data_IF_750805056733
#
_entry.id   IF_750805056733
#
_cell.length_a   1.000
_cell.length_b   1.000
_cell.length_c   1.000
_cell.angle_alpha   90.00
_cell.angle_beta   90.00
_cell.angle_gamma   90.00
#
_symmetry.space_group_name_H-M   'P 1'
#
loop_
_entity.id
_entity.type
_entity.pdbx_description
1 polymer ?
#
# COMPACT_ATOMS: atom_id res chain seq x y z
N UNK A 1 57.99 26.99 57.43
CA UNK A 1 58.08 25.80 56.65
C UNK A 1 56.43 25.63 56.53
N UNK A 2 55.83 25.45 55.43
CA UNK A 2 54.47 25.52 55.08
C UNK A 2 54.74 24.49 54.05
N UNK A 3 53.60 22.93 54.40
CA UNK A 3 53.60 22.26 53.50
C UNK A 3 52.55 22.55 52.67
N UNK A 4 52.62 22.76 51.11
CA UNK A 4 51.29 23.19 50.64
C UNK A 4 50.99 21.62 50.13
N UNK A 5 49.64 20.98 50.36
CA UNK A 5 48.98 19.70 50.21
C UNK A 5 48.30 19.98 48.52
N UNK A 6 48.76 18.93 47.25
CA UNK A 6 48.43 19.56 46.19
C UNK A 6 47.48 18.40 46.00
N UNK A 7 45.67 19.11 46.00
CA UNK A 7 44.99 18.16 45.91
C UNK A 7 44.90 17.82 44.41
N UNK A 8 44.89 16.54 43.78
CA UNK A 8 44.49 16.44 42.34
C UNK A 8 42.90 16.20 42.41
N UNK A 9 42.14 16.81 41.21
CA UNK A 9 40.91 16.07 41.09
C UNK A 9 40.79 15.52 40.05
N UNK A 10 40.53 14.61 40.27
CA UNK A 10 39.94 13.69 39.35
C UNK A 10 38.57 13.92 38.53
N UNK A 11 38.50 14.50 37.67
CA UNK A 11 37.69 14.64 36.28
C UNK A 11 36.92 13.33 36.02
N UNK A 12 36.03 12.63 36.33
CA UNK A 12 35.30 11.67 35.35
C UNK A 12 35.04 12.16 34.47
N UNK A 13 34.91 12.12 33.14
CA UNK A 13 34.54 12.51 31.93
C UNK A 13 33.33 11.13 31.63
N UNK A 14 31.99 11.22 31.98
CA UNK A 14 31.03 9.94 31.36
C UNK A 14 30.97 10.81 30.05
N UNK A 15 31.92 9.60 29.48
CA UNK A 15 30.59 8.99 27.48
C UNK A 15 30.09 9.42 27.67
N UNK A 16 28.74 9.46 26.95
CA UNK A 16 27.63 9.16 26.66
C UNK A 16 27.98 8.37 25.74
N UNK A 17 27.38 6.96 26.13
CA UNK A 17 27.58 5.45 24.99
C UNK A 17 25.87 6.61 24.37
N UNK A 18 26.32 6.80 23.07
CA UNK A 18 25.55 6.96 21.84
C UNK A 18 25.34 5.30 21.24
N UNK A 19 24.01 5.10 21.47
CA UNK A 19 23.44 3.94 21.59
C UNK A 19 23.12 4.31 19.68
N UNK A 20 24.33 3.66 18.43
CA UNK A 20 23.56 4.21 17.41
C UNK A 20 22.66 3.06 16.93
N UNK A 21 21.75 4.00 16.95
CA UNK A 21 20.18 2.81 16.32
C UNK A 21 21.00 2.27 14.88
N UNK A 22 21.13 1.13 14.49
CA UNK A 22 21.41 0.46 13.61
C UNK A 22 20.15 0.67 12.52
N UNK A 23 19.90 1.78 12.21
CA UNK A 23 18.95 2.10 10.92
C UNK A 23 19.27 0.93 9.60
N UNK A 24 18.57 -0.11 9.90
CA UNK A 24 18.58 -1.10 9.03
C UNK A 24 18.41 -0.35 7.69
N UNK A 25 19.80 0.33 6.99
CA UNK A 25 19.45 0.59 5.63
C UNK A 25 19.21 -0.67 4.56
N UNK A 26 18.10 0.06 3.87
CA UNK A 26 17.14 -0.86 3.05
C UNK A 26 18.67 -1.20 1.96
N UNK A 27 18.54 -2.38 1.88
CA UNK A 27 19.70 -2.94 0.67
C UNK A 27 19.56 -2.71 -0.78
N UNK A 28 19.96 -1.71 -1.24
CA UNK A 28 20.36 -1.52 -2.64
C UNK A 28 20.48 -2.38 -3.73
N UNK A 29 19.56 -2.48 -4.20
CA UNK A 29 19.54 -4.24 -5.37
C UNK A 29 19.51 -3.27 -6.59
N UNK A 30 20.42 -2.89 -7.36
CA UNK A 30 20.64 -2.43 -8.45
C UNK A 30 19.97 -3.25 -10.12
N UNK A 31 19.25 -4.79 -9.01
CA UNK A 31 19.22 -5.67 -10.16
C UNK A 31 17.57 -6.15 -9.84
N UNK A 32 16.79 -5.40 -8.99
CA UNK A 32 15.66 -5.51 -8.76
C UNK A 32 14.80 -4.59 -9.87
N UNK A 33 14.14 -5.21 -10.75
CA UNK A 33 13.83 -4.79 -12.52
C UNK A 33 12.17 -5.95 -12.27
N UNK A 34 10.94 -5.04 -12.00
CA UNK A 34 9.69 -5.67 -12.24
C UNK A 34 9.43 -5.98 -14.24
N UNK A 35 9.05 -7.09 -14.72
CA UNK A 35 8.88 -7.47 -16.06
C UNK A 35 7.35 -6.97 -16.75
N UNK A 36 7.88 -5.76 -17.37
CA UNK A 36 6.92 -5.45 -18.51
C UNK A 36 6.26 -6.63 -18.91
N UNK A 37 4.46 -6.33 -19.14
CA UNK A 37 4.27 -7.44 -19.61
C UNK A 37 2.95 -7.20 -20.58
N UNK A 38 2.11 -5.57 -20.47
CA UNK A 38 1.42 -5.19 -21.54
C UNK A 38 1.38 -3.52 -20.77
N UNK A 39 0.90 -2.61 -22.28
CA UNK A 39 0.01 -1.67 -21.81
C UNK A 39 -1.45 -2.29 -22.05
N UNK A 40 -1.92 -1.24 -20.67
CA UNK A 40 -3.50 -1.31 -20.63
C UNK A 40 -4.09 -0.53 -21.53
N UNK A 41 -5.33 -0.98 -21.62
CA UNK A 41 -6.63 -0.24 -22.15
C UNK A 41 -6.88 0.81 -21.91
N UNK A 42 -7.67 2.28 -22.48
CA UNK A 42 -8.24 3.49 -22.23
C UNK A 42 -9.04 3.07 -21.26
N UNK A 43 -9.66 2.29 -21.11
CA UNK A 43 -10.87 2.13 -20.22
C UNK A 43 -10.30 1.79 -18.67
N UNK A 44 -9.19 1.65 -19.00
CA UNK A 44 -8.27 1.70 -17.37
C UNK A 44 -6.84 2.24 -17.44
N UNK A 45 -7.29 3.95 -17.85
CA UNK A 45 -6.02 4.44 -17.85
C UNK A 45 -5.55 5.19 -16.32
N UNK A 46 -6.79 5.20 -15.67
CA UNK A 46 -6.69 5.24 -13.99
C UNK A 46 -6.11 4.29 -13.59
N UNK A 47 -6.36 2.95 -14.09
CA UNK A 47 -5.48 2.28 -12.99
C UNK A 47 -4.86 2.55 -11.60
N UNK A 48 -6.07 1.99 -10.81
CA UNK A 48 -5.39 2.19 -8.73
C UNK A 48 -5.35 0.95 -8.38
N UNK A 49 -5.76 0.11 -7.54
CA UNK A 49 -5.78 -0.96 -6.74
C UNK A 49 -5.67 -2.23 -7.53
N UNK A 50 -5.48 -3.26 -6.64
CA UNK A 50 -5.58 -4.25 -7.63
C UNK A 50 -5.58 -5.42 -6.83
N UNK A 51 -6.35 -6.89 -7.30
CA UNK A 51 -6.74 -7.93 -6.94
C UNK A 51 -6.63 -9.17 -7.99
N UNK A 52 -6.27 -10.19 -7.88
CA UNK A 52 -6.37 -11.35 -8.57
C UNK A 52 -7.89 -12.62 -8.04
N UNK A 53 -8.45 -12.84 -8.93
CA UNK A 53 -9.43 -13.98 -8.78
C UNK A 53 -9.95 -14.27 -10.54
N UNK A 54 -10.22 -15.40 -10.13
CA UNK A 54 -10.52 -16.23 -11.06
C UNK A 54 -9.71 -16.50 -12.40
N UNK A 55 -8.58 -16.26 -12.48
CA UNK A 55 -7.37 -16.38 -13.58
C UNK A 55 -7.69 -14.76 -14.32
N UNK A 56 -8.65 -13.99 -13.52
CA UNK A 56 -8.39 -12.64 -13.82
C UNK A 56 -7.78 -11.34 -13.11
N UNK A 57 -6.98 -10.55 -13.82
CA UNK A 57 -6.60 -9.21 -12.82
C UNK A 57 -7.56 -8.36 -12.90
N UNK A 58 -8.07 -8.04 -11.72
CA UNK A 58 -9.06 -6.96 -11.37
C UNK A 58 -8.55 -5.80 -11.06
N UNK A 59 -9.08 -4.60 -11.53
CA UNK A 59 -8.52 -2.98 -11.04
C UNK A 59 -9.95 -2.18 -11.15
N UNK A 60 -9.55 -0.93 -10.71
CA UNK A 60 -10.27 0.03 -11.29
C UNK A 60 -9.61 1.32 -11.10
N UNK A 61 -10.36 2.30 -11.94
CA UNK A 61 -9.48 3.35 -12.44
C UNK A 61 -9.95 4.19 -10.93
N UNK A 62 -9.05 5.57 -10.62
CA UNK A 62 -9.04 6.13 -9.49
C UNK A 62 -10.19 7.30 -9.67
N UNK A 63 -10.51 8.51 -8.63
CA UNK A 63 -11.61 9.32 -8.32
C UNK A 63 -12.23 9.69 -9.90
N UNK A 64 -13.48 9.74 -9.61
CA UNK A 64 -14.49 10.46 -10.67
C UNK A 64 -14.93 9.07 -12.20
N UNK A 65 -14.57 8.36 -11.69
CA UNK A 65 -14.50 7.48 -12.65
C UNK A 65 -16.09 6.91 -12.55
N UNK A 66 -16.74 5.60 -13.29
CA UNK A 66 -17.54 4.98 -12.84
C UNK A 66 -17.45 4.05 -12.03
N UNK A 67 -18.11 3.81 -11.06
CA UNK A 67 -18.14 2.75 -10.23
C UNK A 67 -18.24 1.09 -10.72
N UNK A 68 -16.90 0.82 -11.24
CA UNK A 68 -16.66 -0.44 -11.79
C UNK A 68 -15.48 -1.04 -11.79
N UNK A 69 -15.31 -2.58 -11.32
CA UNK A 69 -14.45 -3.08 -11.33
C UNK A 69 -14.23 -3.86 -12.73
N UNK A 70 -12.78 -4.04 -13.20
CA UNK A 70 -13.06 -4.33 -14.33
C UNK A 70 -11.88 -5.84 -14.42
N UNK A 71 -12.24 -6.54 -14.73
CA UNK A 71 -11.44 -7.82 -14.81
C UNK A 71 -10.75 -8.15 -16.16
N UNK A 72 -9.17 -7.88 -16.16
CA UNK A 72 -8.58 -8.02 -17.66
C UNK A 72 -8.05 -9.51 -17.28
N UNK A 73 -8.50 -10.13 -19.10
CA UNK A 73 -7.46 -11.21 -19.16
C UNK A 73 -6.06 -11.03 -18.89
N UNK A 74 -5.66 -12.47 -17.93
CA UNK A 74 -4.02 -12.13 -18.05
C UNK A 74 -2.53 -12.96 -19.06
N UNK A 75 -3.26 -12.76 -20.04
CA UNK A 75 -2.27 -12.91 -21.41
C UNK A 75 -2.84 -12.29 -22.41
N UNK A 76 -3.48 -10.90 -22.18
CA UNK A 76 -3.88 -10.26 -23.14
C UNK A 76 -4.35 -8.84 -22.60
N UNK A 77 -4.42 -8.66 -20.99
CA UNK A 77 -4.92 -7.66 -20.33
C UNK A 77 -5.71 -6.47 -21.35
N UNK A 78 -6.52 -6.80 -21.91
CA UNK A 78 -7.97 -6.64 -22.35
C UNK A 78 -8.85 -7.23 -21.83
N UNK A 79 -10.11 -5.84 -21.46
CA UNK A 79 -10.69 -5.77 -20.43
C UNK A 79 -11.72 -6.43 -21.12
N UNK A 80 -12.42 -7.86 -20.23
CA UNK A 80 -13.02 -9.09 -20.43
C UNK A 80 -14.49 -9.25 -19.67
N UNK A 81 -14.23 -8.49 -18.64
CA UNK A 81 -15.66 -8.61 -17.36
C UNK A 81 -15.81 -7.19 -16.54
N UNK A 82 -16.33 -6.46 -16.27
CA UNK A 82 -17.15 -5.23 -16.08
C UNK A 82 -18.56 -5.95 -14.50
N UNK A 83 -17.75 -5.34 -13.66
CA UNK A 83 -18.49 -5.25 -12.21
C UNK A 83 -19.17 -3.93 -11.94
N UNK A 84 -20.03 -3.71 -12.01
CA UNK A 84 -20.71 -2.58 -11.41
C UNK A 84 -21.34 -2.31 -10.32
N UNK A 85 -20.97 -1.22 -9.38
CA UNK A 85 -21.46 -1.23 -7.70
C UNK A 85 -22.42 -0.31 -8.13
N UNK A 86 -23.55 -1.11 -7.78
CA UNK A 86 -24.90 -0.08 -8.12
C UNK A 86 -25.29 0.81 -7.47
N UNK A 87 -25.22 1.13 -5.97
CA UNK A 87 -25.63 1.56 -5.18
C UNK A 87 -24.79 2.47 -4.82
N UNK A 88 -23.70 2.66 -5.43
CA UNK A 88 -22.50 3.73 -5.06
C UNK A 88 -22.00 4.37 -6.04
N UNK A 89 -21.24 5.50 -5.70
CA UNK A 89 -20.01 6.34 -6.72
C UNK A 89 -19.16 5.98 -6.67
N UNK A 90 -18.15 6.40 -7.64
CA UNK A 90 -16.72 6.97 -7.31
C UNK A 90 -16.61 7.98 -7.05
N UNK A 91 -15.98 8.16 -6.09
CA UNK A 91 -15.87 9.58 -5.44
C UNK A 91 -14.23 9.74 -5.62
N UNK A 92 -13.28 8.78 -4.80
CA UNK A 92 -12.15 8.68 -4.47
C UNK A 92 -11.53 7.39 -4.51
N UNK A 93 -11.85 6.62 -5.62
CA UNK A 93 -11.20 4.84 -4.77
C UNK A 93 -9.88 4.95 -5.39
N UNK A 94 -9.18 4.34 -4.41
CA UNK A 94 -7.85 4.56 -4.07
C UNK A 94 -7.16 2.99 -4.21
N UNK A 95 -7.59 1.87 -3.37
CA UNK A 95 -7.37 0.53 -3.63
C UNK A 95 -8.49 -0.34 -3.37
N UNK A 96 -8.37 -1.57 -3.92
CA UNK A 96 -9.09 -2.66 -4.04
C UNK A 96 -8.35 -3.84 -3.00
N UNK A 97 -9.04 -4.77 -2.47
CA UNK A 97 -8.55 -5.85 -2.00
C UNK A 97 -9.26 -7.09 -1.36
N UNK A 98 -9.09 -8.34 -1.51
CA UNK A 98 -9.67 -9.19 -0.51
C UNK A 98 -9.06 -10.23 -0.05
N UNK A 99 -9.89 -10.97 1.02
CA UNK A 99 -9.66 -11.80 1.83
C UNK A 99 -9.79 -13.44 1.30
N UNK A 100 -10.46 -13.21 0.26
CA UNK A 100 -10.74 -14.85 -0.50
C UNK A 100 -12.25 -14.65 -0.21
N UNK A 101 -12.87 -14.06 0.81
CA UNK A 101 -14.51 -14.61 0.49
C UNK A 101 -15.17 -13.39 0.13
N UNK A 102 -14.88 -12.07 0.35
CA UNK A 102 -15.31 -10.92 -0.09
C UNK A 102 -14.64 -9.72 -0.53
N UNK A 103 -14.75 -8.82 -1.29
CA UNK A 103 -14.19 -7.45 -1.51
C UNK A 103 -14.41 -6.34 -1.46
N UNK A 104 -13.30 -5.89 -0.78
CA UNK A 104 -13.05 -4.22 -0.36
C UNK A 104 -12.75 -3.24 -1.23
N UNK A 105 -13.57 -2.38 -1.47
CA UNK A 105 -13.29 -1.11 -2.37
C UNK A 105 -13.04 0.22 -1.47
N UNK A 106 -12.06 0.90 -1.43
CA UNK A 106 -11.65 1.75 -0.31
C UNK A 106 -11.85 3.29 -1.55
N UNK A 107 -13.04 3.78 -1.10
CA UNK A 107 -13.13 4.89 -1.25
C UNK A 107 -13.17 6.00 -0.16
N UNK A 108 -11.67 6.38 0.03
CA UNK A 108 -11.01 6.90 1.16
C UNK A 108 -9.92 8.01 0.94
N UNK A 109 -9.60 8.36 -0.59
CA UNK A 109 -8.87 9.19 -1.50
C UNK A 109 -9.23 10.51 -0.34
N UNK A 110 -8.19 11.31 0.24
CA UNK A 110 -8.75 12.77 0.77
C UNK A 110 -7.18 13.76 0.70
N UNK A 111 -7.03 13.60 -0.31
CA UNK A 111 -5.97 14.95 -0.80
C UNK A 111 -5.92 16.73 -0.28
N UNK A 112 -7.24 16.53 -0.13
CA UNK A 112 -7.10 17.80 0.95
C UNK A 112 -7.22 17.83 2.41
N UNK A 113 -7.55 16.54 2.73
CA UNK A 113 -7.57 16.38 4.29
C UNK A 113 -8.55 16.34 4.98
N UNK A 114 -9.56 17.05 4.34
CA UNK A 114 -11.09 17.53 4.56
C UNK A 114 -12.49 16.45 4.40
N UNK A 115 -12.06 14.95 4.12
CA UNK A 115 -12.88 14.42 4.06
C UNK A 115 -13.89 13.77 5.39
N UNK A 116 -14.90 13.50 5.53
CA UNK A 116 -15.17 13.10 6.80
C UNK A 116 -16.47 11.91 6.61
N UNK A 117 -16.48 11.86 5.37
CA UNK A 117 -16.88 10.50 4.81
C UNK A 117 -16.12 9.48 4.21
N UNK A 118 -15.08 8.59 4.78
CA UNK A 118 -14.25 7.88 4.42
C UNK A 118 -15.02 6.54 4.27
N UNK A 119 -14.80 5.97 3.64
CA UNK A 119 -15.52 4.70 3.25
C UNK A 119 -15.19 3.36 2.51
N UNK A 120 -15.19 2.33 3.24
CA UNK A 120 -14.86 0.86 2.23
C UNK A 120 -16.43 0.06 2.20
N UNK A 121 -16.65 -0.29 0.70
CA UNK A 121 -17.45 -1.15 0.39
C UNK A 121 -16.91 -2.50 -0.11
N UNK A 122 -17.95 -3.26 0.53
CA UNK A 122 -17.59 -4.38 0.69
C UNK A 122 -18.93 -5.52 -0.18
N UNK A 123 -18.64 -6.65 -0.59
CA UNK A 123 -19.88 -7.65 -1.11
C UNK A 123 -18.79 -9.05 -0.79
N UNK A 124 -19.94 -9.86 -1.03
CA UNK A 124 -19.14 -11.54 -1.32
C UNK A 124 -18.45 -11.57 -2.58
N UNK A 125 -17.18 -11.95 -2.86
CA UNK A 125 -16.31 -12.37 -3.98
C UNK A 125 -17.36 -13.35 -4.68
N UNK A 126 -17.87 -13.94 -3.74
CA UNK A 126 -18.71 -15.22 -4.87
C UNK A 126 -19.70 -14.47 -5.82
N UNK A 127 -20.34 -13.52 -5.80
CA UNK A 127 -20.98 -12.37 -6.74
C UNK A 127 -20.29 -12.03 -8.17
N UNK A 128 -19.07 -12.41 -8.18
CA UNK A 128 -18.51 -12.03 -9.16
C UNK A 128 -18.80 -13.41 -10.10
N UNK A 129 -19.75 -13.30 -11.25
CA UNK A 129 -19.92 -14.97 -12.32
C UNK A 129 -18.64 -15.02 -12.58
N UNK A 130 -18.43 -16.23 -12.75
CA UNK A 130 -17.28 -16.53 -13.61
C UNK A 130 -17.39 -15.93 -15.70
N UNK A 131 -18.02 -15.52 -15.72
CA UNK A 131 -18.13 -14.53 -17.03
C UNK A 131 -19.15 -14.02 -16.80
N UNK A 132 -19.15 -12.63 -17.93
CA UNK A 132 -20.25 -11.67 -18.48
C UNK A 132 -20.03 -10.68 -17.38
N UNK A 133 -20.58 -9.55 -17.62
CA UNK A 133 -20.75 -8.25 -16.69
C UNK A 133 -21.82 -8.07 -15.77
N UNK A 134 -21.13 -7.57 -14.79
CA UNK A 134 -22.86 -8.41 -13.31
C UNK A 134 -22.95 -6.24 -12.75
N UNK A 135 -24.08 -6.83 -12.10
CA UNK A 135 -24.29 -5.52 -11.22
C UNK A 135 -24.80 -5.50 -10.10
N UNK A 136 -23.87 -5.29 -9.04
CA UNK A 136 -23.40 -5.92 -7.38
C UNK A 136 -24.06 -4.91 -6.73
N UNK A 137 -24.83 -4.53 -5.82
CA UNK A 137 -25.59 -4.01 -4.54
C UNK A 137 -24.22 -3.88 -3.27
N UNK A 138 -23.81 -3.26 -3.20
CA UNK A 138 -22.68 -2.95 -1.80
C UNK A 138 -23.01 -2.96 -0.39
N UNK A 139 -22.46 -3.35 0.54
CA UNK A 139 -22.35 -2.87 1.71
C UNK A 139 -21.32 -1.80 2.14
N UNK A 140 -21.67 -1.34 2.69
CA UNK A 140 -20.53 0.29 3.64
C UNK A 140 -20.25 0.12 4.91
N UNK A 141 -18.71 0.03 5.06
CA UNK A 141 -17.86 0.83 5.95
C UNK A 141 -17.71 1.78 6.13
N UNK A 142 -17.89 2.38 7.33
CA UNK A 142 -17.98 4.26 7.34
C UNK A 142 -16.73 4.27 8.31
N UNK A 143 -16.17 5.11 7.87
CA UNK A 143 -15.37 5.06 8.92
C UNK A 143 -14.49 6.29 9.61
N UNK A 144 -13.72 6.95 10.38
CA UNK A 144 -12.59 8.70 10.36
C UNK A 144 -11.38 7.58 11.24
N UNK A 145 -10.49 8.51 10.93
CA UNK A 145 -8.92 8.27 11.99
C UNK A 145 -9.07 8.70 13.11
N UNK A 146 -8.68 8.03 14.20
CA UNK A 146 -8.65 7.94 15.47
C UNK A 146 -7.67 9.67 16.16
N UNK A 147 -6.80 9.83 14.98
CA UNK A 147 -6.01 11.20 15.29
C UNK A 147 -6.26 12.20 14.28
N UNK A 148 -7.03 11.99 13.93
CA UNK A 148 -7.67 13.22 12.67
C UNK A 148 -8.31 14.04 13.28
N UNK A 149 -7.86 15.37 14.04
CA UNK A 149 -8.51 16.08 14.85
C UNK A 149 -8.77 17.66 13.92
N UNK A 150 -8.34 18.15 12.96
CA UNK A 150 -8.23 19.46 12.09
C UNK A 150 -8.69 18.29 10.77
N UNK A 151 -9.57 19.17 9.79
CA UNK A 151 -9.82 19.25 8.60
C UNK A 151 -9.69 20.19 7.61
N UNK A 152 -9.08 21.07 8.00
CA UNK A 152 -8.60 22.69 7.32
C UNK A 152 -7.45 22.54 7.05
N UNK A 153 -6.81 21.90 6.22
CA UNK A 153 -5.70 21.58 5.10
C UNK A 153 -5.86 22.17 4.01
N UNK A 154 -4.45 22.42 3.40
CA UNK A 154 -4.41 22.98 2.28
C UNK A 154 -3.90 21.39 1.35
N UNK A 155 -4.01 21.29 0.14
CA UNK A 155 -3.78 19.77 -0.60
C UNK A 155 -2.40 19.39 -0.63
N UNK A 156 -2.31 18.14 0.08
CA UNK A 156 -0.78 17.67 0.03
C UNK A 156 -0.19 18.40 1.35
N UNK A 157 -0.79 19.22 2.31
CA UNK A 157 0.31 19.82 3.65
C UNK A 157 -0.40 18.84 4.61
N UNK A 158 -0.80 17.49 4.59
CA UNK A 158 -1.04 16.68 5.95
C UNK A 158 -0.68 15.09 5.21
N UNK A 159 -1.03 14.26 6.67
CA UNK A 159 -0.85 13.12 5.98
C UNK A 159 -2.21 12.06 6.41
N UNK A 160 -3.12 12.74 6.56
CA UNK A 160 -4.63 12.07 6.51
C UNK A 160 -5.17 11.40 5.19
N UNK A 161 -4.57 11.60 4.15
CA UNK A 161 -4.69 11.26 2.69
C UNK A 161 -4.49 9.37 2.71
N UNK A 162 -5.87 8.51 2.41
CA UNK A 162 -5.15 7.40 2.50
C UNK A 162 -5.35 6.65 0.84
N UNK A 163 -4.50 5.56 0.57
CA UNK A 163 -3.98 4.89 -0.90
C UNK A 163 -4.06 3.77 -0.44
N UNK A 164 -3.45 2.94 -0.16
CA UNK A 164 -3.46 1.79 0.02
C UNK A 164 -4.20 0.53 1.64
N UNK A 165 -4.21 -0.65 1.42
CA UNK A 165 -5.57 -1.02 2.06
C UNK A 165 -5.33 -2.81 1.68
N UNK A 166 -5.37 -3.34 2.94
CA UNK A 166 -5.15 -5.06 2.79
C UNK A 166 -5.87 -5.66 3.73
N UNK A 167 -6.61 -7.11 3.44
CA UNK A 167 -7.01 -7.69 4.03
C UNK A 167 -6.95 -8.80 4.91
N UNK A 168 -6.51 -8.97 6.37
CA UNK A 168 -6.31 -10.65 6.95
C UNK A 168 -7.75 -10.91 7.31
N UNK A 169 -7.14 -12.33 7.80
CA UNK A 169 -8.62 -13.11 8.93
C UNK A 169 -9.37 -11.98 9.07
N UNK A 170 -8.99 -11.07 9.89
CA UNK A 170 -10.13 -10.40 10.93
C UNK A 170 -10.11 -9.09 10.82
N UNK A 171 -9.31 -8.64 10.12
CA UNK A 171 -9.59 -6.92 10.04
C UNK A 171 -8.84 -6.43 8.47
N UNK A 172 -9.37 -5.49 8.46
CA UNK A 172 -9.04 -4.64 7.17
C UNK A 172 -7.54 -3.69 7.40
N UNK A 173 -6.49 -3.33 7.01
CA UNK A 173 -5.71 -2.64 7.35
C UNK A 173 -5.24 -1.14 6.34
N UNK A 174 -5.20 -0.27 6.71
CA UNK A 174 -5.15 1.11 5.55
C UNK A 174 -3.65 1.58 5.87
N UNK A 175 -2.98 2.17 5.17
CA UNK A 175 -1.55 2.87 5.15
C UNK A 175 -2.07 3.80 4.49
N UNK A 176 -1.68 5.12 5.56
CA UNK A 176 -1.94 6.72 5.43
C UNK A 176 -0.68 7.06 4.05
N UNK A 177 -1.30 8.04 2.95
CA UNK A 177 -0.24 8.73 2.19
C UNK A 177 0.74 10.10 3.00
N UNK A 178 1.80 10.13 3.22
CA UNK A 178 2.02 11.37 4.33
C UNK A 178 2.83 11.92 3.15
N UNK A 179 1.54 13.02 3.16
CA UNK A 179 2.29 13.94 1.75
C UNK A 179 3.04 15.08 2.52
N UNK A 180 2.79 15.39 3.69
CA UNK A 180 3.92 16.75 4.43
C UNK A 180 4.74 16.08 5.02
N UNK A 181 4.74 14.49 5.65
CA UNK A 181 6.13 14.00 6.08
C UNK A 181 7.44 12.97 5.70
N UNK A 182 6.36 12.56 4.20
CA UNK A 182 7.08 10.86 3.55
C UNK A 182 6.83 9.54 4.57
N UNK A 183 6.14 9.74 5.76
CA UNK A 183 6.04 8.55 6.61
C UNK A 183 4.30 7.85 6.12
N UNK A 184 4.03 7.05 6.08
CA UNK A 184 3.11 6.26 6.41
C UNK A 184 2.35 5.78 7.95
N UNK A 185 1.31 6.12 7.99
CA UNK A 185 0.81 5.38 9.27
C UNK A 185 -0.11 4.15 9.05
N UNK A 186 -0.54 3.33 9.46
CA UNK A 186 -1.33 1.81 9.83
C UNK A 186 -2.35 2.09 10.37
N UNK A 187 -3.43 1.92 10.25
CA UNK A 187 -4.71 1.92 10.64
C UNK A 187 -5.34 0.51 10.93
N UNK A 188 -6.47 0.32 11.49
CA UNK A 188 -6.99 -1.07 11.67
C UNK A 188 -8.38 -0.90 11.75
N UNK A 189 -9.31 -2.01 11.04
CA UNK A 189 -10.52 -1.49 10.89
C UNK A 189 -11.60 -2.76 11.10
N UNK A 190 -12.44 -3.12 11.62
CA UNK A 190 -13.24 -4.21 11.25
C UNK A 190 -13.86 -4.40 10.14
N UNK A 191 -13.44 -5.47 9.46
CA UNK A 191 -14.17 -5.84 8.13
C UNK A 191 -16.18 -6.12 8.02
N UNK A 192 -16.62 -5.42 8.96
CA UNK A 192 -18.02 -5.83 9.26
C UNK A 192 -18.90 -4.33 8.82
N UNK A 193 -19.95 -4.36 7.55
CA UNK A 193 -20.61 -3.15 7.36
C UNK A 193 -20.71 -1.97 8.94
N UNK A 194 -20.91 -1.02 8.88
CA UNK A 194 -21.38 -0.09 10.24
C UNK A 194 -20.29 1.38 10.37
N UNK A 195 -20.27 2.12 10.72
CA UNK A 195 -19.65 2.98 11.54
C UNK A 195 -17.98 2.95 12.13
N UNK A 196 -17.14 3.16 11.97
CA UNK A 196 -16.03 2.93 13.21
C UNK A 196 -14.93 4.19 13.10
N UNK A 197 -14.23 4.20 14.03
CA UNK A 197 -12.63 4.98 14.27
C UNK A 197 -11.78 4.21 13.71
N UNK A 198 -11.35 4.51 12.68
CA UNK A 198 -10.12 3.86 12.38
C UNK A 198 -8.73 3.79 13.26
N UNK A 199 -8.73 2.85 14.40
CA UNK A 199 -7.05 2.70 15.06
C UNK A 199 -6.06 3.22 14.29
N UNK A 200 -5.36 4.17 15.03
CA UNK A 200 -3.55 3.52 14.86
C UNK A 200 -3.47 3.07 15.73
N UNK A 201 -2.61 1.60 14.57
CA UNK A 201 -1.72 0.50 15.36
C UNK A 201 -0.20 0.92 14.89
N UNK A 202 0.71 1.37 14.24
CA UNK A 202 1.66 1.76 13.85
C UNK A 202 2.01 2.21 12.74
N UNK A 203 2.94 3.01 12.58
CA UNK A 203 3.64 3.91 11.41
C UNK A 203 5.27 3.67 11.21
N UNK A 204 5.61 3.74 10.20
CA UNK A 204 7.19 4.32 9.65
C UNK A 204 7.50 5.20 8.90
N UNK A 205 8.73 5.89 8.88
CA UNK A 205 9.36 6.63 7.68
C UNK A 205 9.29 5.68 6.26
N UNK A 206 8.55 5.70 5.25
CA UNK A 206 8.17 4.92 4.24
C UNK A 206 9.23 5.70 3.04
N UNK A 207 9.76 7.31 3.60
CA UNK A 207 10.71 7.76 2.48
C UNK A 207 10.21 7.66 1.26
N UNK A 208 9.02 8.03 1.01
CA UNK A 208 7.84 8.28 0.17
C UNK A 208 6.14 8.11 -0.08
N UNK A 209 5.69 7.85 -0.70
CA UNK A 209 4.12 7.65 -0.68
C UNK A 209 3.83 6.61 -0.40
N UNK A 210 3.32 6.00 0.00
CA UNK A 210 2.29 4.45 -0.35
C UNK A 210 1.21 4.48 -0.98
N UNK A 211 0.93 3.68 -2.05
CA UNK A 211 0.30 3.69 -2.98
C UNK A 211 -1.12 2.58 -2.95
N UNK A 212 -0.39 1.65 -2.23
CA UNK A 212 -1.15 0.18 -2.72
C UNK A 212 -0.30 -0.66 -1.81
N UNK A 213 -1.35 -1.74 -1.49
CA UNK A 213 -0.53 -3.06 -0.23
C UNK A 213 -1.44 -3.92 -0.85
N UNK A 214 -1.14 -5.38 -0.68
CA UNK A 214 -1.47 -6.37 -0.61
C UNK A 214 -0.29 -7.63 0.05
N UNK A 215 -1.36 -8.60 0.59
CA UNK A 215 -1.05 -9.60 1.36
C UNK A 215 -1.23 -11.19 1.37
N UNK A 216 -0.76 -11.86 1.72
CA UNK A 216 -0.63 -13.33 1.42
C UNK A 216 -0.66 -13.91 3.00
N UNK A 217 -1.72 -14.02 3.39
CA UNK A 217 -1.90 -14.52 4.41
C UNK A 217 -1.34 -16.18 5.14
N UNK A 218 -1.23 -17.03 3.97
CA UNK A 218 -0.71 -18.19 4.27
C UNK A 218 0.64 -17.95 4.38
N UNK A 219 1.40 -17.10 3.46
CA UNK A 219 2.93 -16.83 4.08
C UNK A 219 3.43 -15.87 5.30
N UNK A 220 2.66 -15.22 5.81
CA UNK A 220 2.50 -13.19 6.69
C UNK A 220 3.11 -12.57 5.62
N UNK A 221 3.00 -12.52 4.13
CA UNK A 221 3.70 -11.63 3.47
C UNK A 221 3.30 -10.32 3.20
N UNK A 222 3.96 -9.07 3.39
CA UNK A 222 3.19 -8.06 2.84
C UNK A 222 4.14 -7.11 2.14
N UNK A 223 3.26 -7.09 0.56
CA UNK A 223 4.03 -6.52 -0.02
C UNK A 223 2.94 -4.81 -0.21
N UNK A 224 4.13 -3.96 -0.19
CA UNK A 224 3.69 -2.56 -0.28
C UNK A 224 4.27 -1.58 -1.54
N UNK A 225 3.93 -0.63 -2.54
CA UNK A 225 4.51 0.07 -3.48
C UNK A 225 4.09 1.10 -3.25
N UNK A 226 4.77 2.40 -3.45
CA UNK A 226 5.00 3.72 -3.70
C UNK A 226 5.65 4.29 -4.72
N UNK A 227 5.97 5.50 -4.28
CA UNK A 227 6.75 6.39 -5.41
C UNK A 227 7.77 7.95 -4.09
N UNK A 228 8.51 8.02 -4.63
CA UNK A 228 9.62 9.00 -3.94
C UNK A 228 8.56 10.22 -4.11
N UNK A 229 8.12 11.15 -3.46
CA UNK A 229 7.94 12.53 -3.64
C UNK A 229 8.51 13.60 -4.55
N UNK A 230 8.15 14.40 -5.64
CA UNK A 230 8.40 15.25 -6.44
C UNK A 230 9.34 14.38 -7.68
N UNK A 231 10.16 13.34 -7.66
CA UNK A 231 11.15 12.85 -8.49
C UNK A 231 10.31 11.38 -9.26
N UNK A 232 9.44 11.01 -8.77
CA UNK A 232 8.45 9.89 -9.13
C UNK A 232 8.97 8.73 -9.34
N UNK A 233 9.86 8.19 -8.61
CA UNK A 233 11.05 7.24 -8.40
C UNK A 233 9.90 6.20 -7.23
N UNK A 234 9.41 4.34 -8.34
CA UNK A 234 8.88 4.06 -7.50
C UNK A 234 9.63 3.05 -6.79
N UNK A 235 8.88 2.83 -6.02
CA UNK A 235 9.37 1.54 -4.73
C UNK A 235 8.59 0.89 -3.97
N UNK A 236 8.95 -0.96 -3.77
CA UNK A 236 8.25 -1.74 -3.37
C UNK A 236 9.13 -1.96 -1.94
N UNK A 237 8.17 -2.12 -0.87
CA UNK A 237 8.35 -3.03 0.71
C UNK A 237 8.17 -4.29 0.02
N UNK A 238 8.76 -5.37 0.17
CA UNK A 238 8.40 -6.78 1.12
C UNK A 238 8.90 -7.01 2.57
N UNK A 239 7.76 -7.21 3.42
CA UNK A 239 7.35 -7.31 4.29
C UNK A 239 7.17 -8.90 4.85
N UNK A 240 7.80 -9.44 5.92
CA UNK A 240 7.74 -10.91 6.29
C UNK A 240 7.29 -10.35 8.00
N UNK A 241 6.43 -11.65 7.94
CA UNK A 241 6.19 -12.32 9.12
C UNK A 241 5.13 -10.80 9.78
N UNK A 242 4.32 -9.84 9.13
CA UNK A 242 3.55 -9.08 9.40
C UNK A 242 3.07 -9.30 10.65
N UNK A 243 3.50 -8.41 11.67
CA UNK A 243 2.05 -8.35 12.91
C UNK A 243 2.00 -7.34 13.00
N UNK A 244 1.05 -7.05 13.04
CA UNK A 244 0.29 -5.67 13.71
C UNK A 244 0.49 -4.76 15.10
N UNK A 245 1.23 -5.87 16.04
CA UNK A 245 1.70 -5.36 17.28
C UNK A 245 2.81 -4.17 17.22
N UNK A 246 3.55 -4.56 16.09
CA UNK A 246 4.84 -4.19 15.38
C UNK A 246 5.11 -4.31 14.25
N UNK A 247 4.75 -3.83 13.31
CA UNK A 247 6.18 -3.78 11.91
C UNK A 247 7.13 -3.60 12.51
N UNK A 248 7.61 -5.16 12.81
CA UNK A 248 8.97 -5.48 12.80
C UNK A 248 9.73 -5.54 11.55
N UNK A 249 10.35 -4.44 11.31
CA UNK A 249 10.72 -4.27 9.78
C UNK A 249 11.31 -5.02 9.47
N UNK A 250 11.57 -6.32 9.58
CA UNK A 250 12.02 -7.35 8.61
C UNK A 250 11.64 -7.59 7.19
N UNK A 251 11.84 -6.07 6.69
CA UNK A 251 11.35 -5.06 5.27
C UNK A 251 12.35 -5.20 4.24
N UNK A 252 12.57 -5.84 3.01
CA UNK A 252 13.23 -5.28 2.16
C UNK A 252 12.39 -3.66 1.17
N UNK A 253 13.53 -2.93 1.24
CA UNK A 253 13.07 -1.88 -0.17
C UNK A 253 13.68 -2.01 -1.19
N UNK A 254 12.85 -2.23 -2.36
CA UNK A 254 13.41 -2.13 -3.54
C UNK A 254 12.79 -0.64 -4.54
N UNK A 255 14.43 -0.04 -4.90
CA UNK A 255 13.54 1.21 -5.76
C UNK A 255 14.36 0.64 -7.09
N UNK A 256 12.99 0.99 -8.04
CA UNK A 256 12.61 1.21 -9.85
C UNK A 256 13.15 1.80 -10.34
N UNK A 257 14.55 1.88 -10.13
CA UNK A 257 15.16 3.11 -11.09
C UNK A 257 14.20 3.20 -12.40
N UNK A 258 14.43 1.84 -13.25
CA UNK A 258 14.44 2.34 -14.62
C UNK A 258 12.96 2.57 -14.74
N UNK A 259 12.07 2.47 -13.79
CA UNK A 259 10.82 3.34 -14.22
C UNK A 259 10.78 4.63 -13.34
N UNK A 260 11.66 5.34 -13.15
CA UNK A 260 11.38 6.45 -12.88
C UNK A 260 10.50 7.71 -13.78
N UNK A 261 9.46 8.40 -12.93
CA UNK A 261 8.75 8.75 -13.71
C UNK A 261 6.97 8.41 -14.07
N UNK A 262 7.47 6.80 -13.45
CA UNK A 262 5.98 6.34 -13.53
C UNK A 262 5.17 6.52 -12.02
N UNK A 263 3.63 6.79 -12.19
CA UNK A 263 3.03 6.34 -10.85
C UNK A 263 2.65 5.15 -11.06
N UNK A 264 3.18 4.45 -9.93
CA UNK A 264 2.74 2.99 -9.56
C UNK A 264 1.64 2.91 -8.64
N UNK A 265 0.59 2.49 -8.71
CA UNK A 265 -0.80 2.55 -7.97
C UNK A 265 -0.71 1.10 -7.03
N UNK A 266 -1.15 0.28 -8.26
CA UNK A 266 -1.69 -1.35 -7.13
C UNK A 266 -0.44 -2.09 -7.58
N UNK A 267 -0.73 -2.93 -6.55
CA UNK A 267 -0.31 -4.43 -6.68
C UNK A 267 -0.82 -5.56 -5.91
N UNK A 268 -0.67 -6.82 -6.21
CA UNK A 268 -1.77 -7.98 -6.01
C UNK A 268 -0.56 -9.05 -6.23
N UNK A 269 -0.60 -10.34 -5.02
CA UNK A 269 -0.41 -11.27 -5.47
C UNK A 269 -1.15 -12.43 -6.61
N UNK A 270 -0.05 -13.14 -7.20
CA UNK A 270 -1.57 -13.86 -8.32
C UNK A 270 -0.82 -14.81 -7.97
N UNK A 271 0.02 -15.32 -7.37
CA UNK A 271 1.22 -16.80 -7.36
C UNK A 271 1.88 -16.70 -6.18
N UNK A 272 2.93 -17.43 -5.71
CA UNK A 272 3.52 -17.81 -4.39
C UNK A 272 5.17 -17.08 -4.86
N UNK A 273 5.03 -15.42 -4.18
CA UNK A 273 5.97 -14.76 -4.23
C UNK A 273 6.04 -14.08 -5.46
N UNK A 274 4.77 -14.05 -6.33
CA UNK A 274 4.54 -13.20 -7.64
C UNK A 274 3.71 -12.25 -7.46
N UNK A 275 4.09 -10.94 -7.87
CA UNK A 275 2.60 -9.88 -8.12
C UNK A 275 2.50 -9.11 -9.21
N UNK A 276 1.42 -9.47 -9.68
CA UNK A 276 0.97 -7.79 -10.73
C UNK A 276 1.27 -6.43 -9.79
N UNK A 277 2.22 -5.61 -10.59
CA UNK A 277 2.25 -4.20 -10.35
C UNK A 277 1.63 -3.13 -11.56
N UNK A 278 0.51 -2.38 -11.34
CA UNK A 278 0.32 -1.33 -12.42
C UNK A 278 0.79 0.05 -11.98
N UNK A 279 0.67 0.66 -13.23
CA UNK A 279 1.23 2.06 -13.00
C UNK A 279 0.27 2.74 -13.70
N UNK A 280 -0.34 4.03 -13.72
CA UNK A 280 -1.83 4.66 -14.33
C UNK A 280 -0.41 5.53 -15.72
N UNK A 281 -1.53 6.38 -16.20
CA UNK A 281 -1.31 7.16 -17.42
C UNK A 281 -0.65 8.07 -16.31
N UNK A 282 0.33 8.82 -17.21
CA UNK A 282 1.10 9.62 -16.28
C UNK A 282 1.43 10.53 -17.83
N UNK A 283 2.03 11.91 -17.36
CA UNK A 283 2.45 12.69 -18.76
C UNK A 283 3.67 12.00 -19.73
N UNK A 284 4.11 11.27 -19.03
CA UNK A 284 5.69 10.76 -19.82
C UNK A 284 5.17 9.08 -20.15
N UNK A 285 4.13 8.44 -19.62
CA UNK A 285 3.71 7.29 -19.93
C UNK A 285 2.05 6.70 -19.74
N UNK A 286 2.16 5.74 -20.73
CA UNK A 286 0.57 5.09 -20.60
C UNK A 286 0.30 4.08 -19.64
N UNK A 287 -0.66 4.08 -19.16
CA UNK A 287 -1.00 3.04 -17.86
C UNK A 287 -0.34 1.36 -18.72
N UNK A 288 0.31 1.06 -17.77
CA UNK A 288 1.08 -0.48 -18.12
C UNK A 288 0.45 -1.29 -16.74
N UNK A 289 0.77 -2.85 -17.06
CA UNK A 289 1.41 -3.68 -16.30
C UNK A 289 2.56 -4.30 -16.45
N UNK A 290 3.21 -4.49 -14.89
CA UNK A 290 4.44 -5.71 -14.89
C UNK A 290 3.94 -6.53 -13.76
N UNK A 291 4.95 -7.75 -13.82
CA UNK A 291 5.39 -8.95 -13.12
C UNK A 291 6.56 -8.71 -12.12
N UNK A 292 6.46 -8.79 -10.83
CA UNK A 292 7.14 -8.90 -10.07
C UNK A 292 7.41 -10.23 -9.28
N UNK A 293 8.75 -10.54 -9.06
CA UNK A 293 9.20 -11.76 -8.94
C UNK A 293 9.67 -11.98 -7.55
N UNK A 294 9.43 -12.15 -6.21
CA UNK A 294 10.20 -12.36 -5.10
C UNK A 294 11.07 -13.52 -4.77
N UNK A 295 10.59 -14.38 -5.75
CA UNK A 295 11.30 -15.80 -4.99
C UNK A 295 12.32 -15.84 -4.72
N UNK A 296 13.58 -14.92 -5.44
CA UNK A 296 14.75 -15.17 -5.56
C UNK A 296 14.99 -14.51 -4.08
N UNK A 297 14.39 -13.77 -3.52
CA UNK A 297 14.98 -13.23 -2.15
C UNK A 297 14.22 -13.52 -1.08
N UNK A 298 12.98 -14.37 -1.00
CA UNK A 298 12.37 -15.39 -0.31
C UNK A 298 13.50 -16.46 -0.03
N UNK A 299 14.26 -17.05 -0.96
CA UNK A 299 15.16 -17.91 -0.17
C UNK A 299 16.22 -18.24 0.06
N UNK A 300 16.85 -16.44 -0.33
CA UNK A 300 17.89 -15.70 0.55
C UNK A 300 17.71 -15.26 2.12
N UNK A 301 16.13 -15.21 2.49
CA UNK A 301 16.12 -14.86 3.70
C UNK A 301 16.70 -16.08 4.86
N UNK A 302 15.24 -17.37 4.38
CA UNK A 302 15.30 -18.40 5.06
C UNK A 302 16.60 -19.58 4.85
N UNK A 303 17.75 -18.69 4.63
CA UNK A 303 19.07 -19.36 4.51
C UNK A 303 20.09 -18.58 5.38
N UNK A 304 19.75 -17.70 5.87
CA UNK A 304 20.08 -16.51 6.86
C UNK A 304 20.09 -16.77 8.02
N UNK A 305 18.62 -17.52 8.47
CA UNK A 305 18.16 -17.79 9.61
C UNK A 305 17.89 -18.92 10.35
N UNK A 306 18.87 -20.20 9.84
CA UNK A 306 19.76 -21.09 10.15
C UNK A 306 21.19 -21.31 10.80
#
# INVERSE_FOLDING_TARGET
>A
MRRFLSTILFLFFALPLLWAQEEGHAAYSPLFSPAFKALLPEEVRETSGLFFHNGRLWTHNDSGGKPVLYGLDTLTFEVVQRITLANVENKDWEDVCTDGKRVYVGDFGNNKGKRKNLRVFTFPLSQIPKEGDASITVETIHFSFADQTCFDYQKHEHDYDCEAMFATRDYLYLFSKGWATGTTRLYRLPKKPGTYVAEVVNGFDSQGLITGADYDEERGMLVLVGYVKNIWLPFLYLIYDFDDAGVKLSNRRFELHNYLGSQTEGICFYDHGKCYLSAETSPTATARVFVVDFNKWIQKDNQLTH
#
